data_IF_828434655102
#
_entry.id   IF_828434655102
#
_cell.length_a   1.000
_cell.length_b   1.000
_cell.length_c   1.000
_cell.angle_alpha   90.00
_cell.angle_beta   90.00
_cell.angle_gamma   90.00
#
_symmetry.space_group_name_H-M   'P 1'
#
loop_
_entity.id
_entity.type
_entity.pdbx_description
1 polymer ?
#
# COMPACT_ATOMS: atom_id res chain seq x y z
N UNK A 1 14.54 -7.21 26.16
CA UNK A 1 13.62 -7.55 25.27
C UNK A 1 13.16 -6.62 24.56
N UNK A 2 13.22 -5.30 23.64
CA UNK A 2 12.56 -4.43 23.43
C UNK A 2 11.73 -4.66 21.83
N UNK A 3 10.35 -4.96 21.70
CA UNK A 3 9.97 -5.53 20.52
C UNK A 3 10.45 -4.15 19.51
N UNK A 4 10.91 -4.23 18.57
CA UNK A 4 11.23 -3.31 17.16
C UNK A 4 9.88 -2.76 16.60
N UNK A 5 9.62 -1.71 16.85
CA UNK A 5 8.67 -0.89 16.55
C UNK A 5 7.93 -1.70 15.11
N UNK A 6 6.93 -2.40 15.12
CA UNK A 6 6.02 -2.57 14.04
C UNK A 6 5.86 -1.75 12.79
N UNK A 7 6.48 -1.43 11.81
CA UNK A 7 6.45 -0.70 10.49
C UNK A 7 6.18 0.59 10.42
N UNK A 8 7.08 1.33 9.36
CA UNK A 8 7.04 2.73 8.93
C UNK A 8 5.96 3.02 7.80
N UNK A 9 5.65 1.58 7.12
CA UNK A 9 4.57 1.83 5.87
C UNK A 9 3.58 0.83 5.77
N UNK A 10 2.57 1.05 6.47
CA UNK A 10 1.45 1.04 6.75
C UNK A 10 0.52 2.17 6.03
N UNK A 11 0.92 2.54 4.51
CA UNK A 11 0.24 3.39 3.55
C UNK A 11 -1.18 2.87 3.74
N UNK A 12 -1.94 3.51 4.83
CA UNK A 12 -4.08 3.31 4.52
C UNK A 12 -3.69 4.43 3.38
N UNK A 13 -3.29 4.13 2.67
CA UNK A 13 -4.11 4.72 1.44
C UNK A 13 -5.56 4.95 1.49
N UNK A 14 -6.15 5.76 1.18
CA UNK A 14 -7.77 6.31 1.52
C UNK A 14 -8.67 5.46 0.89
N UNK A 15 -8.41 3.92 1.24
CA UNK A 15 -9.90 3.10 0.81
C UNK A 15 -11.04 3.45 1.00
N UNK A 16 -12.29 4.00 -0.05
CA UNK A 16 -13.06 4.27 -0.01
C UNK A 16 -14.09 2.59 -0.08
N UNK A 17 -13.77 1.75 0.75
CA UNK A 17 -14.40 0.26 0.20
C UNK A 17 -15.77 0.52 0.39
N UNK A 18 -16.38 0.07 -0.85
CA UNK A 18 -17.79 -0.27 -0.80
C UNK A 18 -18.10 -1.31 0.25
N UNK A 19 -17.07 -2.51 0.09
CA UNK A 19 -17.00 -3.28 1.47
C UNK A 19 -17.20 -2.05 2.77
N UNK A 20 -18.24 -2.15 3.47
CA UNK A 20 -18.51 -1.58 4.24
C UNK A 20 -17.73 -1.21 5.61
N UNK A 21 -17.92 -0.13 6.51
CA UNK A 21 -16.25 -0.21 7.54
C UNK A 21 -15.96 -0.71 8.48
N UNK A 22 -16.09 -2.02 8.21
CA UNK A 22 -15.80 -3.41 9.10
C UNK A 22 -14.33 -3.06 9.13
N UNK A 23 -13.65 -3.47 10.37
CA UNK A 23 -14.15 -3.58 11.81
C UNK A 23 -14.81 -2.35 12.38
N UNK A 24 -14.82 -1.27 11.39
CA UNK A 24 -15.41 0.13 12.22
C UNK A 24 -17.31 -0.07 12.38
N UNK A 25 -17.64 1.11 13.12
CA UNK A 25 -18.58 0.77 13.23
C UNK A 25 -19.59 1.92 12.86
N UNK A 26 -18.88 2.92 12.36
CA UNK A 26 -19.49 4.16 11.20
C UNK A 26 -18.39 4.87 10.48
N UNK A 27 -18.51 5.25 9.66
CA UNK A 27 -17.47 6.29 8.89
C UNK A 27 -16.87 7.00 9.94
N UNK A 28 -17.30 7.74 10.57
CA UNK A 28 -16.34 8.46 11.46
C UNK A 28 -15.93 8.02 12.38
N UNK A 29 -15.90 6.67 12.64
CA UNK A 29 -14.87 5.93 13.42
C UNK A 29 -14.26 5.92 12.84
N UNK A 30 -14.24 5.21 11.36
CA UNK A 30 -13.09 4.97 10.33
C UNK A 30 -12.32 6.29 10.28
N UNK A 31 -12.59 7.24 10.25
CA UNK A 31 -12.03 8.36 9.40
C UNK A 31 -10.92 8.96 10.80
N UNK A 32 -11.86 8.85 12.46
CA UNK A 32 -10.81 9.33 13.25
C UNK A 32 -9.59 8.47 13.57
N UNK A 33 -9.89 6.90 13.36
CA UNK A 33 -9.19 5.73 12.96
C UNK A 33 -8.05 6.36 12.26
N UNK A 34 -8.58 6.50 10.71
CA UNK A 34 -7.68 7.02 9.94
C UNK A 34 -6.83 7.64 10.06
N UNK A 35 -7.06 9.44 10.60
CA UNK A 35 -6.71 9.89 10.77
C UNK A 35 -5.15 10.22 12.07
N UNK A 36 -5.86 9.32 13.08
CA UNK A 36 -5.18 9.03 14.19
C UNK A 36 -3.53 8.15 14.54
N UNK A 37 -3.81 7.28 12.69
CA UNK A 37 -2.87 6.46 12.37
C UNK A 37 -1.71 7.19 11.26
N UNK A 38 -2.26 8.21 10.74
CA UNK A 38 -2.34 8.63 9.47
C UNK A 38 -1.05 9.77 10.50
N UNK A 39 -1.53 10.53 10.82
CA UNK A 39 -1.02 11.62 10.92
C UNK A 39 0.04 11.82 13.10
N UNK A 40 0.04 10.21 13.18
CA UNK A 40 0.66 10.04 14.61
C UNK A 40 0.90 11.07 15.92
N UNK A 41 -0.49 11.23 16.25
CA UNK A 41 -0.45 11.68 17.72
C UNK A 41 0.17 11.25 18.65
N UNK A 42 1.37 11.49 19.52
CA UNK A 42 1.73 11.03 20.65
C UNK A 42 0.77 10.02 21.22
N UNK A 43 0.84 8.56 21.78
CA UNK A 43 -0.26 7.63 21.98
C UNK A 43 -0.21 7.94 23.56
N UNK A 44 0.20 8.41 24.22
CA UNK A 44 -0.03 9.24 24.95
C UNK A 44 -1.17 10.42 25.43
N UNK A 45 -0.91 11.07 23.69
CA UNK A 45 -2.19 12.45 24.19
C UNK A 45 -3.72 11.80 23.39
N UNK A 46 -3.18 11.04 22.49
CA UNK A 46 -4.75 10.32 21.76
C UNK A 46 -5.26 9.51 23.22
N UNK A 47 -4.70 9.01 23.61
CA UNK A 47 -5.08 8.05 25.06
C UNK A 47 -5.44 8.87 25.62
N UNK A 48 -5.25 10.56 25.89
CA UNK A 48 -5.82 11.45 27.05
C UNK A 48 -6.79 11.86 26.49
N UNK A 49 -7.16 12.43 24.95
CA UNK A 49 -8.02 12.91 24.49
C UNK A 49 -9.45 11.47 24.48
N UNK A 50 -8.84 10.48 24.48
CA UNK A 50 -10.47 9.08 24.66
C UNK A 50 -10.70 8.90 25.53
N UNK A 51 -10.06 9.29 26.58
CA UNK A 51 -10.30 9.25 28.38
C UNK A 51 -11.25 10.49 28.76
N UNK A 52 -11.53 11.69 28.08
CA UNK A 52 -12.30 12.59 28.36
C UNK A 52 -13.90 12.34 27.91
N UNK A 53 -14.53 12.08 29.13
CA UNK A 53 -15.73 11.65 29.03
C UNK A 53 -16.63 12.52 28.07
N UNK A 54 -17.27 10.94 27.23
CA UNK A 54 -18.39 11.66 26.51
C UNK A 54 -17.56 11.49 25.16
N UNK A 55 -16.44 11.66 25.14
CA UNK A 55 -16.19 11.74 23.03
C UNK A 55 -16.13 10.32 22.70
N UNK A 56 -15.82 9.28 23.08
CA UNK A 56 -16.15 7.95 22.57
C UNK A 56 -17.29 7.73 22.65
N UNK A 57 -18.44 8.16 23.36
CA UNK A 57 -19.73 7.73 22.94
C UNK A 57 -20.02 9.09 22.04
N UNK A 58 -19.98 9.89 21.99
CA UNK A 58 -20.78 11.11 21.36
C UNK A 58 -20.05 11.11 19.87
N UNK A 59 -18.92 10.41 19.73
CA UNK A 59 -18.28 10.21 18.04
C UNK A 59 -18.60 9.14 17.81
N UNK A 60 -19.36 8.04 18.40
CA UNK A 60 -19.38 6.68 18.21
C UNK A 60 -18.27 5.86 17.71
N UNK A 61 -17.39 5.70 18.56
CA UNK A 61 -16.10 5.25 18.30
C UNK A 61 -16.11 3.76 18.85
N UNK A 62 -15.52 2.90 18.31
CA UNK A 62 -15.15 1.33 18.36
C UNK A 62 -14.21 1.05 19.62
N UNK A 63 -12.96 2.16 19.48
CA UNK A 63 -12.60 1.98 20.44
C UNK A 63 -11.59 3.02 21.39
N UNK A 64 -11.31 2.67 22.77
CA UNK A 64 -11.18 3.13 23.66
C UNK A 64 -9.62 3.92 24.09
N UNK A 65 -8.75 3.14 23.58
CA UNK A 65 -7.16 4.06 23.28
C UNK A 65 -6.74 3.05 22.11
N UNK A 66 -5.63 3.62 21.89
CA UNK A 66 -4.85 3.35 20.68
C UNK A 66 -4.22 2.32 20.60
N UNK A 67 -4.27 1.06 21.55
CA UNK A 67 -4.16 -0.09 21.83
C UNK A 67 -5.01 -1.15 21.51
N UNK A 68 -6.29 -0.48 21.61
CA UNK A 68 -7.66 -0.54 21.04
C UNK A 68 -7.81 -0.64 19.19
N UNK A 69 -7.69 0.58 19.10
CA UNK A 69 -7.48 1.14 17.81
C UNK A 69 -6.70 -0.06 16.85
N UNK A 70 -5.41 -0.27 17.13
CA UNK A 70 -4.41 -1.19 16.64
C UNK A 70 -4.69 -2.49 16.24
N UNK A 71 -5.41 -3.43 17.79
CA UNK A 71 -6.46 -4.52 17.84
C UNK A 71 -7.14 -4.41 16.27
N UNK A 72 -7.98 -3.58 16.08
CA UNK A 72 -8.32 -3.41 15.62
C UNK A 72 -8.11 -3.35 14.05
N UNK A 73 -7.30 -2.97 13.70
CA UNK A 73 -6.21 -2.48 12.47
C UNK A 73 -5.65 -3.73 11.87
N UNK A 74 -4.79 -4.64 13.39
CA UNK A 74 -4.14 -5.82 13.08
C UNK A 74 -5.83 -7.02 13.18
N UNK A 75 -6.95 -6.78 13.29
CA UNK A 75 -7.56 -7.45 12.33
C UNK A 75 -8.40 -7.77 11.30
N UNK A 76 -8.14 -6.20 10.47
CA UNK A 76 -8.56 -6.39 8.58
C UNK A 76 -7.68 -7.36 7.94
N UNK A 77 -8.61 -8.05 7.09
CA UNK A 77 -7.88 -9.10 6.62
C UNK A 77 -6.59 -8.75 5.50
N UNK A 78 -5.47 -9.49 5.45
CA UNK A 78 -4.80 -9.45 4.95
C UNK A 78 -5.16 -9.44 3.04
N UNK A 79 -4.62 -7.92 2.39
CA UNK A 79 -5.20 -8.16 1.05
C UNK A 79 -3.76 -8.73 0.48
N UNK A 80 -2.68 -8.64 0.70
CA UNK A 80 -1.44 -9.00 0.13
C UNK A 80 -0.98 -10.59 0.64
N UNK A 81 -1.78 -11.52 1.56
CA UNK A 81 -1.59 -12.40 2.42
C UNK A 81 -0.94 -12.35 2.85
N UNK A 82 -0.23 -13.23 4.02
CA UNK A 82 0.60 -13.09 5.47
C UNK A 82 2.42 -12.55 4.72
N UNK A 83 2.56 -11.79 5.68
CA UNK A 83 4.37 -11.51 5.62
C UNK A 83 4.84 -12.53 5.66
N UNK A 84 5.97 -12.36 5.46
CA UNK A 84 7.16 -13.75 5.31
C UNK A 84 8.40 -12.80 6.04
N UNK A 85 9.14 -13.35 6.73
CA UNK A 85 10.43 -12.90 7.14
C UNK A 85 11.66 -14.64 6.80
N UNK A 86 12.39 -13.39 5.96
CA UNK A 86 13.48 -14.43 5.40
C UNK A 86 15.03 -13.81 6.21
N UNK A 87 15.88 -14.38 6.11
CA UNK A 87 17.36 -14.21 6.30
C UNK A 87 18.17 -14.44 4.81
N UNK A 88 18.90 -13.07 4.30
CA UNK A 88 19.98 -13.27 3.15
C UNK A 88 21.25 -13.09 3.89
N UNK A 89 22.42 -13.94 3.35
CA UNK A 89 23.73 -13.82 3.51
C UNK A 89 24.18 -13.94 2.24
N UNK A 90 25.30 -13.15 2.14
CA UNK A 90 25.84 -12.60 1.10
C UNK A 90 27.93 -12.80 0.41
N UNK A 91 27.80 -13.68 -0.20
CA UNK A 91 29.20 -14.43 -0.68
C UNK A 91 30.20 -13.59 0.10
N UNK A 92 30.19 -12.42 -0.58
CA UNK A 92 30.99 -11.09 -0.15
C UNK A 92 31.09 -10.64 1.35
N UNK A 93 30.18 -11.24 2.14
CA UNK A 93 29.72 -10.86 3.55
C UNK A 93 29.32 -11.78 4.35
N UNK A 94 29.81 -12.93 4.18
CA UNK A 94 29.01 -13.98 4.97
C UNK A 94 29.32 -13.78 6.83
N UNK A 95 29.36 -12.88 7.23
CA UNK A 95 29.18 -12.76 8.35
C UNK A 95 27.95 -11.36 8.72
N UNK A 96 27.45 -10.96 7.90
CA UNK A 96 26.12 -9.79 7.64
C UNK A 96 25.18 -10.69 7.35
N UNK A 97 23.90 -10.41 8.29
CA UNK A 97 22.54 -11.31 7.97
C UNK A 97 21.72 -10.08 7.65
N UNK A 98 20.70 -10.22 6.53
CA UNK A 98 20.08 -9.36 6.35
C UNK A 98 18.50 -9.42 6.59
N UNK A 99 17.67 -9.01 7.66
CA UNK A 99 16.41 -9.16 7.40
C UNK A 99 15.61 -8.93 6.14
N UNK A 100 14.60 -9.75 6.00
CA UNK A 100 14.35 -8.84 4.49
C UNK A 100 12.59 -9.81 5.17
N UNK A 101 11.61 -8.81 5.59
CA UNK A 101 10.03 -9.06 5.37
C UNK A 101 9.27 -8.28 4.05
N UNK A 102 8.38 -10.05 3.41
CA UNK A 102 8.15 -9.45 2.12
C UNK A 102 7.00 -10.47 1.69
N UNK A 103 5.95 -9.69 1.58
CA UNK A 103 4.54 -10.84 1.14
C UNK A 103 5.21 -11.70 0.08
N UNK A 104 4.29 -12.79 -0.71
CA UNK A 104 4.03 -13.12 -1.91
C UNK A 104 3.82 -12.73 -2.82
N UNK A 105 4.82 -12.10 -4.02
CA UNK A 105 4.40 -11.34 -5.01
C UNK A 105 3.22 -11.75 -5.61
N UNK A 106 3.39 -12.93 -6.36
CA UNK A 106 2.08 -13.10 -6.71
C UNK A 106 0.92 -12.98 -6.36
N UNK A 107 0.91 -13.17 -4.60
CA UNK A 107 -0.79 -12.95 -3.73
C UNK A 107 -0.75 -11.21 -3.85
N UNK A 108 0.54 -10.64 -3.78
CA UNK A 108 0.11 -9.29 -3.69
C UNK A 108 0.16 -8.61 -5.47
N UNK A 109 0.18 -8.89 -6.57
CA UNK A 109 -0.01 -8.73 -7.38
C UNK A 109 -1.56 -9.13 -7.38
N UNK A 110 -1.63 -10.19 -7.36
CA UNK A 110 -3.42 -10.91 -7.39
C UNK A 110 -4.34 -9.89 -6.29
N UNK A 111 -3.71 -9.45 -5.55
CA UNK A 111 -4.85 -8.33 -4.55
C UNK A 111 -4.53 -7.08 -5.25
N UNK A 112 -3.80 -6.17 -5.90
CA UNK A 112 -4.23 -5.74 -6.93
C UNK A 112 -5.41 -5.50 -8.11
N UNK A 113 -5.01 -6.88 -8.61
CA UNK A 113 -5.94 -7.18 -9.66
C UNK A 113 -7.10 -7.45 -9.19
N UNK A 114 -7.75 -7.91 -7.92
CA UNK A 114 -8.95 -8.10 -7.18
C UNK A 114 -9.37 -6.75 -6.17
N UNK A 115 -8.85 -6.02 -6.40
CA UNK A 115 -9.66 -4.45 -5.82
C UNK A 115 -10.76 -4.04 -6.34
N UNK A 116 -11.43 -3.96 -5.81
CA UNK A 116 -12.72 -3.24 -6.62
C UNK A 116 -13.12 -1.88 -6.90
N UNK A 117 -12.49 -0.92 -5.97
CA UNK A 117 -11.93 0.54 -6.27
C UNK A 117 -11.16 0.51 -7.22
N UNK A 118 -10.08 -0.27 -7.61
CA UNK A 118 -8.72 0.15 -8.32
C UNK A 118 -9.84 -0.47 -9.95
N UNK A 119 -10.07 -1.62 -10.01
CA UNK A 119 -10.67 -2.41 -11.12
C UNK A 119 -11.25 -1.72 -12.38
N UNK A 120 -12.30 -0.66 -11.38
CA UNK A 120 -12.99 0.55 -13.10
C UNK A 120 -11.95 1.22 -13.59
N UNK A 121 -10.89 1.55 -12.79
CA UNK A 121 -9.64 2.41 -13.51
C UNK A 121 -8.62 1.90 -13.96
N UNK A 122 -8.79 0.39 -14.26
CA UNK A 122 -7.68 -0.12 -15.09
C UNK A 122 -7.22 -0.22 -16.20
N UNK A 123 -6.38 -0.08 -16.47
CA UNK A 123 -6.02 -0.16 -18.27
C UNK A 123 -6.32 -1.58 -18.74
N UNK A 124 -6.40 -2.28 -19.81
CA UNK A 124 -6.07 -3.69 -20.17
C UNK A 124 -6.15 -3.82 -21.50
N UNK A 125 -5.58 -2.37 -22.07
CA UNK A 125 -5.10 -2.82 -23.85
C UNK A 125 -4.56 -1.07 -23.61
N UNK A 126 -3.49 -1.32 -25.14
CA UNK A 126 -2.82 -0.65 -24.95
C UNK A 126 -3.31 0.72 -26.15
N UNK A 127 -2.85 1.83 -25.91
CA UNK A 127 -3.76 3.38 -26.68
C UNK A 127 -2.80 3.50 -27.13
N UNK A 128 -2.77 4.15 -27.98
CA UNK A 128 -2.15 5.42 -28.69
C UNK A 128 -3.11 6.67 -28.24
N UNK A 129 -2.35 7.78 -28.26
CA UNK A 129 -2.82 9.12 -27.79
C UNK A 129 -2.07 10.11 -27.99
N UNK A 130 -2.14 10.96 -29.07
CA UNK A 130 -1.92 11.51 -29.93
C UNK A 130 -1.86 13.36 -29.92
N UNK A 131 -1.35 14.56 -29.88
CA UNK A 131 -1.22 15.48 -29.11
C UNK A 131 -1.78 16.69 -30.50
N UNK A 132 -1.85 15.88 -31.99
CA UNK A 132 -2.24 16.49 -32.90
C UNK A 132 -3.02 15.55 -33.70
N UNK A 133 -4.10 15.88 -34.62
CA UNK A 133 -4.75 15.65 -35.50
C UNK A 133 -4.27 14.89 -36.93
N UNK A 134 -2.53 14.75 -37.26
CA UNK A 134 -2.11 14.17 -37.84
C UNK A 134 -1.13 12.76 -37.23
N UNK A 135 -1.27 12.49 -35.91
CA UNK A 135 -1.09 11.79 -35.50
C UNK A 135 0.45 11.84 -35.60
N UNK A 136 1.17 12.56 -35.62
CA UNK A 136 2.63 12.47 -35.76
C UNK A 136 3.64 13.12 -34.17
N UNK A 137 2.88 12.93 -33.29
CA UNK A 137 3.15 13.46 -31.79
C UNK A 137 2.63 12.61 -30.87
N UNK A 138 3.45 11.40 -30.36
CA UNK A 138 2.45 10.47 -29.69
C UNK A 138 3.17 10.67 -28.34
N UNK A 139 1.88 10.72 -27.31
CA UNK A 139 2.17 10.96 -25.84
C UNK A 139 2.17 10.27 -24.92
N UNK A 140 3.55 9.76 -24.35
CA UNK A 140 3.52 8.89 -23.83
C UNK A 140 3.21 9.06 -22.11
N UNK A 141 1.97 9.29 -21.64
CA UNK A 141 1.52 9.52 -20.01
C UNK A 141 1.45 8.47 -19.15
N UNK A 142 0.96 7.30 -19.95
CA UNK A 142 0.71 5.98 -19.18
C UNK A 142 1.64 4.63 -19.36
N UNK A 143 1.45 3.71 -18.75
CA UNK A 143 1.86 2.62 -19.53
C UNK A 143 1.49 1.78 -20.18
N UNK A 144 0.10 1.73 -20.73
CA UNK A 144 -0.57 1.48 -21.40
C UNK A 144 -0.07 2.18 -23.02
N UNK A 145 0.30 4.06 -23.11
CA UNK A 145 -0.15 4.44 -23.97
C UNK A 145 2.07 4.04 -24.67
N UNK A 146 2.79 3.36 -23.55
CA UNK A 146 3.86 2.91 -24.27
C UNK A 146 4.11 2.07 -25.48
N UNK A 147 4.43 2.08 -26.07
CA UNK A 147 4.69 1.59 -27.60
C UNK A 147 5.28 0.00 -27.07
N UNK A 148 5.72 -0.34 -25.92
CA UNK A 148 6.55 -1.55 -25.52
C UNK A 148 5.45 -2.12 -25.55
N UNK A 149 4.29 -1.41 -24.63
CA UNK A 149 3.03 -2.43 -24.72
C UNK A 149 2.03 -2.81 -25.89
N UNK A 150 2.20 -2.29 -26.68
CA UNK A 150 1.42 -2.70 -27.88
C UNK A 150 2.57 -3.50 -28.48
N UNK A 151 3.60 -3.57 -28.59
CA UNK A 151 4.72 -4.44 -28.70
C UNK A 151 4.24 -5.93 -27.91
N UNK A 152 3.86 -6.24 -27.13
CA UNK A 152 3.76 -7.59 -26.05
C UNK A 152 2.64 -7.80 -26.29
N UNK A 153 1.89 -6.95 -26.47
CA UNK A 153 0.13 -7.18 -25.82
C UNK A 153 -0.38 -7.60 -27.85
N UNK A 154 0.50 -7.54 -28.78
CA UNK A 154 -0.10 -8.34 -29.85
C UNK A 154 1.10 -10.00 -29.88
N UNK A 155 1.87 -9.99 -28.77
CA UNK A 155 1.87 -11.38 -28.78
C UNK A 155 1.28 -12.31 -27.67
N UNK A 156 0.55 -11.50 -26.64
CA UNK A 156 -0.37 -12.59 -26.05
C UNK A 156 -1.58 -13.18 -27.20
N UNK A 157 -2.32 -13.84 -27.01
CA UNK A 157 -3.53 -14.43 -27.03
C UNK A 157 -4.60 -13.59 -26.72
N UNK A 158 -5.65 -14.03 -27.93
CA UNK A 158 -6.63 -13.56 -28.28
C UNK A 158 -7.40 -13.54 -26.55
N UNK A 159 -8.34 -12.31 -25.93
CA UNK A 159 -8.65 -12.55 -24.20
C UNK A 159 -7.49 -12.44 -23.18
N UNK A 160 -6.68 -12.19 -23.70
CA UNK A 160 -5.20 -12.26 -22.50
C UNK A 160 -4.80 -10.84 -22.71
N UNK A 161 -4.19 -9.89 -21.49
CA UNK A 161 -4.04 -8.98 -21.20
C UNK A 161 -2.44 -8.81 -20.58
N UNK A 162 -1.58 -7.92 -21.11
CA UNK A 162 -0.25 -7.37 -20.43
C UNK A 162 -0.48 -7.13 -19.32
N UNK A 163 0.00 -8.45 -18.07
CA UNK A 163 0.46 -7.07 -16.91
C UNK A 163 1.82 -6.45 -16.38
N UNK A 164 2.02 -5.54 -16.75
CA UNK A 164 3.27 -5.15 -16.21
C UNK A 164 3.90 -5.07 -14.81
N UNK A 165 4.72 -5.20 -14.82
CA UNK A 165 5.10 -5.66 -12.67
C UNK A 165 5.98 -4.20 -12.75
N UNK A 166 5.79 -3.45 -11.61
CA UNK A 166 7.12 -2.20 -11.68
C UNK A 166 7.03 -2.26 -10.10
N UNK A 167 8.87 -2.83 -9.84
CA UNK A 167 9.32 -2.97 -8.90
C UNK A 167 10.50 -1.79 -8.36
N UNK A 168 10.10 -0.90 -7.28
CA UNK A 168 10.79 0.22 -6.79
C UNK A 168 11.73 -0.12 -5.84
N UNK A 169 12.77 0.38 -5.50
CA UNK A 169 13.28 0.52 -4.15
C UNK A 169 14.10 2.21 -3.66
N UNK A 170 13.63 2.31 -2.43
CA UNK A 170 14.35 3.47 -2.08
C UNK A 170 14.77 3.69 -0.96
N UNK A 171 15.97 4.48 -0.32
CA UNK A 171 16.39 4.01 0.55
C UNK A 171 15.84 4.95 1.75
N UNK A 172 15.17 4.37 2.83
CA UNK A 172 14.49 5.39 3.76
C UNK A 172 15.22 5.07 4.92
N UNK A 173 15.45 6.72 5.85
CA UNK A 173 15.74 6.05 7.38
C UNK A 173 14.59 6.13 8.20
N UNK A 174 15.04 5.05 9.51
CA UNK A 174 13.79 4.98 10.08
C UNK A 174 14.19 5.66 11.08
N UNK A 175 14.74 6.63 11.64
CA UNK A 175 14.68 7.46 13.14
C UNK A 175 15.45 8.60 12.61
N UNK A 176 15.11 9.70 12.82
CA UNK A 176 16.32 11.25 13.22
C UNK A 176 16.79 11.25 14.19
N UNK A 177 16.57 10.57 15.39
CA UNK A 177 17.03 10.95 16.78
C UNK A 177 17.44 10.05 17.66
N UNK A 178 17.95 8.71 17.44
CA UNK A 178 18.77 7.61 18.14
C UNK A 178 18.54 6.33 17.15
N UNK A 179 20.01 6.27 16.69
CA UNK A 179 20.48 4.95 15.91
C UNK A 179 19.88 5.24 14.95
N UNK A 180 21.52 5.45 13.69
CA UNK A 180 21.24 5.58 12.27
C UNK A 180 20.67 4.10 10.94
N UNK A 181 19.57 3.49 11.58
CA UNK A 181 18.75 2.74 11.15
C UNK A 181 18.29 2.85 9.65
N UNK A 182 18.91 2.72 8.37
CA UNK A 182 17.63 2.25 7.57
C UNK A 182 17.25 1.23 7.06
N UNK A 183 16.15 1.34 6.20
CA UNK A 183 15.93 0.53 5.57
C UNK A 183 15.06 0.34 3.83
N UNK A 184 15.10 -0.31 3.74
CA UNK A 184 14.72 -0.24 2.04
C UNK A 184 13.87 -1.00 1.45
N UNK A 185 12.49 0.01 1.69
CA UNK A 185 11.22 -1.03 1.10
C UNK A 185 11.37 -1.02 -0.61
N UNK A 186 10.54 -2.03 -0.48
CA UNK A 186 10.68 -2.81 -2.11
C UNK A 186 9.03 -2.35 -2.18
N UNK A 187 9.01 -1.66 -3.21
CA UNK A 187 7.46 -1.03 -3.46
C UNK A 187 7.29 -1.84 -5.06
N UNK A 188 6.13 -2.80 -4.82
CA UNK A 188 5.86 -3.60 -6.60
C UNK A 188 4.11 -2.59 -6.31
N UNK A 189 4.15 -2.28 -7.94
CA UNK A 189 2.52 -1.92 -8.34
C UNK A 189 2.39 -2.84 -9.95
N UNK A 190 1.68 -2.96 -10.75
CA UNK A 190 1.06 -3.20 -11.66
C UNK A 190 0.68 -2.17 -12.57
N UNK A 191 1.31 -1.52 -14.06
CA UNK A 191 1.29 -0.75 -15.22
C UNK A 191 -0.33 -0.55 -15.43
N UNK A 192 -1.23 -1.51 -14.82
CA UNK A 192 -2.45 -1.73 -15.16
C UNK A 192 -2.79 -0.41 -14.55
N UNK A 193 -2.60 0.13 -13.14
CA UNK A 193 -3.10 1.34 -12.52
C UNK A 193 -2.41 2.29 -12.69
N UNK A 194 -3.87 3.65 -13.54
CA UNK A 194 -3.68 4.63 -14.07
C UNK A 194 -2.47 5.43 -12.67
N UNK A 195 -1.20 6.23 -13.11
CA UNK A 195 -0.39 7.04 -12.15
C UNK A 195 -1.03 7.57 -10.88
N UNK A 196 -2.61 8.55 -11.09
CA UNK A 196 -3.16 9.37 -10.61
C UNK A 196 -3.67 8.88 -9.45
N UNK A 197 -3.51 7.64 -8.82
CA UNK A 197 -4.29 6.78 -8.01
C UNK A 197 -3.33 6.72 -6.63
#
# INVERSE_FOLDING_TARGET
MTKCLKEPFCVISGVRSRAGSSPFTSELDWKIAQWAIKDSPGHNAFDCLLKIPGVVEKLGLSYHNVRALHKKVDSLPEKAGKWKTKELAFSDRPDEKFTVHHHDPIKAIKSLWKNPEISPKMAFAPTRVYSDSKQENHIYSEMWTGQWWHILQSKVPEGGTVAPVIIATDKTQLTQFSGNKSAYPVYLTIGNIPKSL
#
